data_IF_126202727728
#
_entry.id   IF_126202727728
#
_cell.length_a   1.000
_cell.length_b   1.000
_cell.length_c   1.000
_cell.angle_alpha   90.00
_cell.angle_beta   90.00
_cell.angle_gamma   90.00
#
_symmetry.space_group_name_H-M   'P 1'
#
loop_
_entity.id
_entity.type
_entity.pdbx_description
1 polymer ?
#
# COMPACT_ATOMS: atom_id res chain seq x y z
N UNK A 1 -20.78 20.11 -22.58
CA UNK A 1 -21.90 19.33 -22.70
C UNK A 1 -21.45 17.76 -21.45
N UNK A 2 -21.00 18.07 -20.38
CA UNK A 2 -20.98 16.84 -19.63
C UNK A 2 -21.57 15.61 -20.32
N UNK A 3 -21.54 14.56 -20.92
CA UNK A 3 -22.58 13.16 -20.74
C UNK A 3 -22.36 12.83 -19.06
N UNK A 4 -24.18 12.42 -18.86
CA UNK A 4 -24.12 12.16 -17.76
C UNK A 4 -23.50 10.31 -18.03
N UNK A 5 -22.84 10.64 -16.57
CA UNK A 5 -22.60 9.28 -15.88
C UNK A 5 -24.28 8.47 -16.08
N UNK A 6 -24.54 7.27 -16.74
CA UNK A 6 -25.04 6.88 -17.09
C UNK A 6 -25.64 5.75 -16.06
N UNK A 7 -26.97 5.57 -14.82
CA UNK A 7 -27.56 5.12 -14.31
C UNK A 7 -27.16 3.41 -13.90
N UNK A 8 -26.30 2.68 -15.08
CA UNK A 8 -25.42 1.39 -15.95
C UNK A 8 -23.94 1.20 -15.30
N UNK A 9 -23.49 2.52 -14.98
CA UNK A 9 -21.80 2.19 -14.70
C UNK A 9 -21.96 1.89 -13.26
N UNK A 10 -20.75 0.79 -13.14
CA UNK A 10 -20.32 0.63 -11.52
C UNK A 10 -19.80 1.80 -10.88
N UNK A 11 -20.43 1.52 -9.34
CA UNK A 11 -19.48 2.23 -8.45
C UNK A 11 -17.94 2.40 -8.56
N UNK A 12 -17.49 3.64 -8.73
CA UNK A 12 -16.25 4.05 -8.74
C UNK A 12 -15.52 4.77 -7.89
N UNK A 13 -14.63 4.32 -7.05
CA UNK A 13 -14.34 4.57 -5.80
C UNK A 13 -13.49 6.42 -5.98
N UNK A 14 -13.77 7.37 -5.69
CA UNK A 14 -13.16 8.27 -5.14
C UNK A 14 -11.57 7.99 -4.66
N UNK A 15 -10.59 8.43 -5.08
CA UNK A 15 -9.52 8.48 -4.40
C UNK A 15 -8.88 9.99 -4.80
N UNK A 16 -8.69 10.61 -3.44
CA UNK A 16 -8.07 12.38 -3.28
C UNK A 16 -6.80 11.81 -2.71
N UNK A 17 -5.81 12.60 -3.21
CA UNK A 17 -4.42 12.45 -2.23
C UNK A 17 -3.96 13.81 -1.60
N UNK A 18 -3.50 13.86 -0.41
CA UNK A 18 -3.24 14.53 0.31
C UNK A 18 -1.98 15.45 -0.22
N UNK A 19 -2.06 17.04 -0.51
CA UNK A 19 -1.31 17.62 0.26
C UNK A 19 0.08 17.98 0.74
N UNK A 20 1.41 18.07 0.11
CA UNK A 20 2.64 17.70 0.91
C UNK A 20 2.38 17.66 2.73
N UNK A 21 3.57 17.10 3.58
CA UNK A 21 3.49 17.08 5.22
C UNK A 21 3.16 18.46 5.97
N UNK A 22 2.81 19.59 4.85
CA UNK A 22 2.24 20.82 5.68
C UNK A 22 1.06 20.73 5.73
N UNK A 23 -0.04 19.92 4.88
CA UNK A 23 -1.40 20.03 4.95
C UNK A 23 -1.95 19.48 6.39
N UNK A 24 -2.98 20.54 6.84
CA UNK A 24 -3.55 20.02 8.18
C UNK A 24 -4.62 19.37 7.90
N UNK A 25 -5.11 18.38 8.94
CA UNK A 25 -6.25 17.09 8.89
C UNK A 25 -7.31 18.16 8.56
N UNK A 26 -7.80 19.37 8.65
CA UNK A 26 -8.75 20.41 8.69
C UNK A 26 -8.99 20.64 6.86
N UNK A 27 -7.97 20.70 6.54
CA UNK A 27 -7.50 21.21 5.11
C UNK A 27 -8.10 20.19 4.03
N UNK A 28 -7.35 19.07 4.51
CA UNK A 28 -7.89 17.60 3.68
C UNK A 28 -9.23 17.31 4.10
N UNK A 29 -9.95 17.42 4.80
CA UNK A 29 -11.59 17.46 5.28
C UNK A 29 -12.50 18.37 4.60
N UNK A 30 -11.67 19.90 3.73
CA UNK A 30 -12.12 20.83 2.95
C UNK A 30 -12.33 20.51 1.78
N UNK A 31 -11.44 19.86 1.54
CA UNK A 31 -11.04 19.46 0.24
C UNK A 31 -12.12 18.08 -0.21
N UNK A 32 -12.53 16.99 0.94
CA UNK A 32 -13.21 15.94 0.17
C UNK A 32 -14.54 16.55 0.52
N UNK A 33 -15.23 17.43 1.58
CA UNK A 33 -16.17 18.03 1.51
C UNK A 33 -16.36 18.65 0.08
N UNK A 34 -15.65 19.65 -0.54
CA UNK A 34 -16.11 20.04 -1.52
C UNK A 34 -15.33 19.51 -3.05
N UNK A 35 -15.02 17.90 -3.10
CA UNK A 35 -15.40 17.07 -3.89
C UNK A 35 -16.63 16.28 -3.68
N UNK A 36 -17.01 16.10 -2.14
CA UNK A 36 -18.77 15.97 -2.09
C UNK A 36 -19.49 16.26 -2.44
N UNK A 37 -19.53 17.48 -2.59
CA UNK A 37 -20.48 18.85 -2.57
C UNK A 37 -20.58 19.12 -4.25
N UNK A 38 -19.38 18.95 -5.04
CA UNK A 38 -19.26 18.63 -6.75
C UNK A 38 -19.62 17.83 -7.10
N UNK A 39 -19.76 16.61 -6.30
CA UNK A 39 -19.94 15.11 -6.97
C UNK A 39 -21.83 15.32 -6.54
N UNK A 40 -22.36 15.61 -5.61
CA UNK A 40 -23.64 15.85 -5.45
C UNK A 40 -24.28 16.81 -6.66
N UNK A 41 -23.35 17.60 -6.96
CA UNK A 41 -23.46 19.16 -8.22
C UNK A 41 -24.00 18.09 -9.59
N UNK A 42 -23.11 17.04 -9.88
CA UNK A 42 -22.91 16.40 -11.10
C UNK A 42 -23.91 15.56 -10.98
N UNK A 43 -24.87 14.69 -9.79
CA UNK A 43 -25.75 13.85 -9.97
C UNK A 43 -24.87 12.13 -9.49
N UNK A 44 -23.52 12.78 -8.84
CA UNK A 44 -22.89 11.48 -8.56
C UNK A 44 -23.08 11.30 -7.20
N UNK A 45 -24.39 10.22 -6.45
CA UNK A 45 -24.45 9.91 -5.21
C UNK A 45 -22.91 9.38 -4.80
N UNK A 46 -22.33 10.33 -3.67
CA UNK A 46 -21.50 9.39 -2.75
C UNK A 46 -22.60 9.11 -1.65
N UNK A 47 -22.77 7.48 -1.53
CA UNK A 47 -23.30 6.43 -0.46
C UNK A 47 -23.07 7.63 1.13
N UNK A 48 -24.32 7.77 1.47
CA UNK A 48 -24.35 8.49 2.58
C UNK A 48 -24.18 7.38 3.86
N UNK A 49 -23.49 7.64 4.45
CA UNK A 49 -23.39 6.89 6.10
C UNK A 49 -23.95 5.32 6.34
N UNK A 50 -22.97 4.12 5.85
CA UNK A 50 -23.19 3.20 6.22
C UNK A 50 -23.19 2.79 7.64
N UNK A 51 -24.25 1.79 7.73
CA UNK A 51 -24.60 1.10 9.37
C UNK A 51 -23.99 -0.72 9.02
N UNK A 52 -23.25 -1.05 9.84
CA UNK A 52 -23.44 -2.78 10.13
C UNK A 52 -23.32 -2.91 11.66
N UNK A 53 -24.09 -3.62 11.85
CA UNK A 53 -23.64 -4.25 13.12
C UNK A 53 -22.74 -5.15 13.59
N UNK A 54 -21.74 -4.25 14.34
CA UNK A 54 -20.41 -5.03 14.47
C UNK A 54 -20.55 -5.81 15.82
N UNK A 55 -20.10 -7.29 16.19
CA UNK A 55 -20.06 -8.48 16.83
C UNK A 55 -19.78 -7.57 17.96
N UNK A 56 -20.29 -7.41 19.31
CA UNK A 56 -19.38 -7.13 20.40
C UNK A 56 -18.63 -7.89 21.03
N UNK A 57 -18.48 -9.18 20.96
CA UNK A 57 -16.88 -9.64 21.08
C UNK A 57 -16.05 -9.64 20.30
N UNK A 58 -16.03 -8.90 19.50
CA UNK A 58 -14.76 -8.45 18.67
C UNK A 58 -14.36 -7.41 18.98
N UNK A 59 -13.85 -7.32 20.73
CA UNK A 59 -12.51 -6.49 21.20
C UNK A 59 -11.10 -5.80 20.07
N UNK A 60 -11.04 -6.81 19.14
CA UNK A 60 -9.78 -6.49 18.25
C UNK A 60 -10.10 -5.62 17.29
N UNK A 61 -11.74 -5.47 16.97
CA UNK A 61 -11.95 -4.81 15.64
C UNK A 61 -12.20 -3.17 16.48
N UNK A 62 -12.03 -1.86 15.55
CA UNK A 62 -11.89 -0.61 16.26
C UNK A 62 -12.95 0.28 15.09
N UNK A 63 -13.57 -0.42 14.57
CA UNK A 63 -14.52 0.53 13.22
C UNK A 63 -15.97 0.95 14.19
N UNK A 64 -16.13 1.80 14.08
CA UNK A 64 -17.52 1.83 14.38
C UNK A 64 -18.71 1.44 13.76
N UNK A 65 -20.32 1.27 14.33
CA UNK A 65 -20.55 0.76 13.71
C UNK A 65 -21.88 1.89 12.39
N UNK A 66 -21.33 2.61 12.57
CA UNK A 66 -21.84 4.08 11.72
C UNK A 66 -20.59 4.50 10.99
N UNK A 67 -19.92 4.93 9.57
CA UNK A 67 -19.35 5.28 9.27
C UNK A 67 -20.01 5.88 8.10
N UNK A 68 -19.26 7.45 8.12
CA UNK A 68 -19.42 7.82 6.48
C UNK A 68 -18.37 8.22 5.37
N UNK A 69 -17.28 7.93 5.80
CA UNK A 69 -15.79 7.77 5.21
C UNK A 69 -15.14 6.45 5.77
N UNK A 70 -14.58 5.98 4.91
CA UNK A 70 -13.42 5.40 4.81
C UNK A 70 -12.23 5.53 4.42
N UNK A 71 -10.95 5.26 5.13
CA UNK A 71 -9.73 5.60 5.00
C UNK A 71 -8.62 4.24 4.84
N UNK A 72 -8.33 4.37 3.59
CA UNK A 72 -7.32 3.31 3.23
C UNK A 72 -6.11 3.89 2.70
N UNK A 73 -4.72 3.55 3.37
CA UNK A 73 -3.33 3.54 3.20
C UNK A 73 -2.59 2.82 1.64
N UNK A 74 -1.63 3.44 1.19
CA UNK A 74 -1.29 2.92 -0.11
C UNK A 74 -0.45 1.27 0.18
N UNK A 75 -0.77 0.02 -0.39
CA UNK A 75 -0.42 -1.38 0.47
C UNK A 75 1.28 -0.84 -0.25
N UNK A 76 1.28 -0.66 -1.30
CA UNK A 76 2.75 -0.15 -2.26
C UNK A 76 3.82 0.28 -0.95
N UNK A 77 3.21 1.77 -0.65
CA UNK A 77 4.18 2.62 0.55
C UNK A 77 3.88 1.61 1.87
N UNK A 78 3.10 1.14 1.99
CA UNK A 78 3.39 0.20 3.35
C UNK A 78 4.12 -0.75 3.39
N UNK A 79 4.28 -1.25 1.86
CA UNK A 79 5.30 -3.12 1.71
C UNK A 79 6.84 -1.93 1.59
N UNK A 80 6.59 -0.66 1.03
CA UNK A 80 8.16 -0.05 0.98
C UNK A 80 8.94 0.31 2.45
N UNK A 81 7.76 0.97 3.23
CA UNK A 81 8.22 1.30 4.09
C UNK A 81 8.35 0.38 5.34
N UNK A 82 7.75 -0.74 5.03
CA UNK A 82 8.29 -1.85 5.98
C UNK A 82 9.81 -2.63 5.48
N UNK A 83 9.96 -2.40 4.46
CA UNK A 83 11.35 -2.64 3.56
C UNK A 83 12.41 -1.50 4.06
N UNK A 84 11.95 -0.76 4.16
CA UNK A 84 12.91 0.34 4.51
C UNK A 84 13.43 0.26 5.99
N UNK A 85 12.58 -0.27 6.53
CA UNK A 85 13.13 -0.24 8.00
C UNK A 85 13.63 -1.29 8.62
N UNK A 86 13.29 -2.78 7.53
CA UNK A 86 14.99 -3.45 7.77
C UNK A 86 16.04 -3.05 7.35
N UNK A 87 16.01 -2.33 6.17
CA UNK A 87 17.86 -1.47 5.66
C UNK A 87 17.95 -0.33 6.42
N UNK A 88 17.35 -0.05 7.36
CA UNK A 88 17.70 0.94 8.70
C UNK A 88 18.71 0.72 9.40
N UNK A 89 19.79 1.84 9.28
CA UNK A 89 21.31 1.38 10.50
C UNK A 89 20.62 1.54 11.67
N UNK A 90 20.31 2.54 12.17
CA UNK A 90 19.46 2.48 13.44
C UNK A 90 18.23 1.94 13.84
N UNK A 91 17.81 1.03 13.07
CA UNK A 91 17.00 0.02 13.45
C UNK A 91 17.59 -0.88 14.20
N UNK A 92 17.43 -1.84 15.06
CA UNK A 92 17.75 -2.87 16.18
C UNK A 92 16.20 -3.56 16.18
N UNK A 93 15.97 -4.19 15.15
CA UNK A 93 14.67 -5.07 15.70
C UNK A 93 15.09 -6.30 15.87
N UNK A 94 14.26 -6.81 16.61
CA UNK A 94 14.24 -8.35 17.31
C UNK A 94 12.64 -8.73 17.30
N UNK A 95 12.60 -10.08 17.55
CA UNK A 95 11.78 -10.69 17.63
C UNK A 95 11.30 -12.08 18.75
N UNK A 96 11.23 -11.83 19.99
CA UNK A 96 12.17 -12.39 21.14
C UNK A 96 13.54 -12.56 20.96
N UNK A 97 13.86 -14.29 21.40
CA UNK A 97 15.47 -14.03 21.30
C UNK A 97 15.81 -13.68 19.74
N UNK A 98 15.20 -13.46 18.45
CA UNK A 98 15.52 -13.60 17.01
C UNK A 98 16.26 -12.13 16.71
N UNK A 99 17.31 -11.97 16.31
CA UNK A 99 17.46 -10.58 16.00
C UNK A 99 16.51 -10.56 14.19
N UNK A 100 16.29 -9.33 13.60
CA UNK A 100 16.32 -9.19 12.17
C UNK A 100 17.27 -8.16 12.12
N UNK A 101 17.76 -9.06 10.75
CA UNK A 101 18.87 -8.14 10.30
C UNK A 101 18.54 -8.27 8.83
N UNK A 102 19.34 -7.17 7.97
CA UNK A 102 19.51 -7.41 6.38
C UNK A 102 20.78 -7.66 6.23
N UNK A 103 21.42 -7.86 7.33
CA UNK A 103 22.83 -9.13 6.71
C UNK A 103 22.60 -10.18 6.83
N UNK A 104 21.86 -10.86 7.27
CA UNK A 104 21.19 -12.56 6.69
C UNK A 104 20.74 -12.61 5.40
N UNK A 105 20.12 -11.76 4.76
CA UNK A 105 19.89 -11.20 3.27
C UNK A 105 21.32 -11.04 2.53
N UNK A 106 22.34 -10.45 2.79
CA UNK A 106 23.41 -10.22 2.10
C UNK A 106 24.55 -11.36 2.50
N UNK A 107 23.95 -12.10 3.15
CA UNK A 107 25.15 -13.24 3.39
C UNK A 107 24.41 -14.22 2.13
N UNK A 108 22.94 -14.69 1.92
CA UNK A 108 22.46 -15.25 1.31
C UNK A 108 23.30 -14.75 -0.08
N UNK A 109 23.03 -13.72 -0.49
CA UNK A 109 23.56 -12.85 -1.44
C UNK A 109 24.95 -13.12 -1.82
N UNK A 110 26.08 -13.63 -0.55
CA UNK A 110 27.65 -13.17 -1.30
C UNK A 110 27.58 -15.22 -0.73
N UNK A 111 26.79 -16.04 -0.51
CA UNK A 111 27.14 -17.48 -0.05
C UNK A 111 26.47 -18.15 -0.99
N UNK A 112 25.36 -17.77 -1.02
CA UNK A 112 24.47 -19.02 -1.76
C UNK A 112 24.52 -18.84 -3.67
N UNK A 113 23.86 -19.53 -4.23
CA UNK A 113 24.08 -19.21 -5.79
C UNK A 113 23.17 -18.57 -5.80
N UNK A 114 23.55 -17.47 -6.93
CA UNK A 114 22.39 -16.57 -7.58
C UNK A 114 21.15 -17.22 -8.15
N UNK A 115 20.77 -18.46 -8.31
CA UNK A 115 20.18 -19.32 -9.46
C UNK A 115 19.35 -19.40 -8.42
N UNK A 116 19.53 -20.09 -7.15
CA UNK A 116 18.63 -20.23 -5.82
C UNK A 116 17.78 -18.57 -5.58
N UNK A 117 18.71 -18.05 -5.33
CA UNK A 117 18.03 -16.96 -4.94
C UNK A 117 17.53 -15.40 -5.53
N UNK A 118 17.98 -15.69 -6.56
CA UNK A 118 17.36 -14.42 -7.81
C UNK A 118 17.54 -13.13 -7.21
N UNK A 119 18.57 -12.86 -6.37
CA UNK A 119 18.77 -11.25 -5.62
C UNK A 119 20.60 -10.67 -6.33
N UNK A 120 20.14 -9.44 -6.63
CA UNK A 120 21.27 -8.78 -6.55
C UNK A 120 21.45 -8.03 -5.29
N UNK A 121 22.94 -7.10 -5.27
CA UNK A 121 23.29 -5.88 -4.45
C UNK A 121 22.30 -4.57 -4.84
N UNK A 122 21.64 -4.29 -4.91
CA UNK A 122 20.50 -3.11 -5.23
C UNK A 122 19.83 -3.67 -4.78
N UNK A 123 19.06 -4.92 -4.49
CA UNK A 123 17.81 -5.39 -3.67
C UNK A 123 18.10 -5.00 -2.20
N UNK A 124 19.24 -4.81 -1.73
CA UNK A 124 19.66 -4.29 -0.64
C UNK A 124 19.75 -2.78 -0.17
N UNK A 125 19.87 -2.18 -1.21
CA UNK A 125 20.46 -0.86 -0.78
C UNK A 125 19.49 0.38 -0.68
N UNK A 126 19.56 0.60 0.47
CA UNK A 126 19.54 1.64 1.10
C UNK A 126 18.98 2.88 0.87
N UNK A 127 19.54 3.32 -0.23
CA UNK A 127 19.16 4.93 -1.30
C UNK A 127 17.93 4.79 -1.98
N UNK A 128 16.98 3.24 -2.64
CA UNK A 128 16.27 3.36 -3.49
C UNK A 128 14.95 2.88 -2.59
N UNK A 129 14.43 4.13 -1.88
CA UNK A 129 13.35 3.96 -0.41
C UNK A 129 12.21 3.49 -1.47
N UNK A 130 11.95 3.59 -2.54
CA UNK A 130 10.70 3.37 -3.19
C UNK A 130 10.90 2.12 -4.41
N UNK A 131 11.81 1.70 -4.33
CA UNK A 131 11.65 -0.09 -5.04
C UNK A 131 10.80 -1.03 -4.80
N UNK A 132 9.74 -1.14 -4.83
CA UNK A 132 8.52 -2.12 -4.59
C UNK A 132 8.93 -3.63 -5.04
N UNK A 133 9.48 -3.60 -6.31
CA UNK A 133 9.96 -4.53 -6.93
C UNK A 133 11.67 -5.55 -6.40
N UNK A 134 12.42 -4.88 -5.27
CA UNK A 134 12.82 -5.54 -4.38
C UNK A 134 12.23 -5.99 -3.00
N UNK A 135 11.09 -5.24 -2.68
CA UNK A 135 10.25 -5.76 -2.08
C UNK A 135 9.92 -7.46 -1.99
N UNK A 136 9.50 -7.52 -3.26
CA UNK A 136 8.87 -8.93 -3.92
C UNK A 136 10.10 -9.81 -3.93
N UNK A 137 11.00 -9.21 -4.38
CA UNK A 137 12.31 -10.23 -4.77
C UNK A 137 12.81 -10.66 -3.32
N UNK A 138 13.43 -9.69 -2.19
CA UNK A 138 13.84 -10.02 -1.10
C UNK A 138 12.33 -11.17 0.03
N UNK A 139 11.21 -10.83 -0.46
CA UNK A 139 10.26 -11.07 0.20
C UNK A 139 9.69 -12.66 -0.60
N UNK A 140 10.83 -13.40 -1.68
CA UNK A 140 10.19 -14.22 -2.67
C UNK A 140 10.41 -15.76 -2.02
N UNK A 141 9.51 -16.52 -2.46
CA UNK A 141 9.24 -17.88 -1.78
C UNK A 141 10.91 -18.84 -1.85
N UNK A 142 11.60 -18.42 -2.49
CA UNK A 142 12.95 -18.96 -2.78
C UNK A 142 14.18 -18.39 -1.83
N UNK A 143 13.81 -17.11 -1.36
CA UNK A 143 14.87 -16.62 -0.43
C UNK A 143 14.25 -16.99 0.51
N UNK A 144 12.94 -17.07 1.37
CA UNK A 144 12.17 -17.35 2.54
C UNK A 144 12.63 -19.11 2.71
N UNK A 145 12.86 -19.36 1.91
CA UNK A 145 13.01 -21.02 1.71
C UNK A 145 14.65 -21.73 2.45
N UNK A 146 15.54 -20.28 1.86
CA UNK A 146 16.72 -20.26 2.19
C UNK A 146 16.98 -19.57 3.51
N UNK A 147 16.37 -18.55 3.78
CA UNK A 147 16.06 -18.00 5.24
C UNK A 147 16.02 -19.17 6.63
N UNK A 148 14.62 -19.86 6.07
CA UNK A 148 14.27 -21.01 6.92
C UNK A 148 14.98 -22.04 6.88
N UNK A 149 16.25 -22.41 6.34
CA UNK A 149 17.08 -23.18 6.83
C UNK A 149 18.19 -23.08 7.41
N UNK A 150 18.41 -21.63 7.67
CA UNK A 150 19.28 -20.93 8.82
C UNK A 150 18.55 -20.44 10.18
N UNK A 151 19.25 -20.98 11.00
CA UNK A 151 18.27 -20.81 12.44
C UNK A 151 18.82 -19.40 12.64
N UNK A 152 19.75 -19.02 12.65
CA UNK A 152 20.21 -17.58 12.78
C UNK A 152 19.57 -16.25 12.11
N UNK A 153 18.74 -16.62 10.91
CA UNK A 153 18.07 -16.06 10.28
C UNK A 153 16.31 -15.82 10.55
N UNK A 154 16.28 -17.29 11.57
CA UNK A 154 14.71 -16.91 11.88
C UNK A 154 14.12 -15.42 12.00
N UNK A 155 14.77 -14.34 12.76
CA UNK A 155 13.97 -13.40 12.87
C UNK A 155 13.40 -12.73 11.64
N UNK A 156 14.49 -12.78 10.79
CA UNK A 156 14.66 -12.11 9.39
C UNK A 156 13.84 -12.71 8.55
N UNK A 157 13.35 -13.99 8.39
CA UNK A 157 12.55 -15.37 7.77
C UNK A 157 11.11 -14.70 8.25
N UNK A 158 11.01 -14.83 9.56
CA UNK A 158 9.10 -14.16 10.28
C UNK A 158 9.27 -12.92 9.55
N UNK A 159 10.24 -12.01 9.77
CA UNK A 159 9.72 -10.56 8.94
C UNK A 159 9.53 -10.43 7.81
N UNK A 160 10.12 -11.09 6.70
CA UNK A 160 9.69 -11.06 5.34
C UNK A 160 9.22 -12.07 4.76
N UNK A 161 8.28 -12.67 5.76
CA UNK A 161 6.76 -13.73 5.68
C UNK A 161 5.78 -12.55 5.76
N UNK A 162 5.94 -11.80 7.06
CA UNK A 162 5.04 -10.58 7.32
C UNK A 162 5.39 -9.51 6.07
N UNK A 163 6.17 -9.12 5.69
CA UNK A 163 6.32 -8.72 4.32
C UNK A 163 5.52 -9.18 3.23
N UNK A 164 5.92 -10.50 2.48
CA UNK A 164 5.27 -11.00 1.85
C UNK A 164 3.62 -11.32 2.02
N UNK A 165 3.34 -11.59 3.09
CA UNK A 165 1.99 -11.55 3.37
C UNK A 165 1.02 -9.65 3.07
N UNK A 166 1.73 -9.01 3.36
CA UNK A 166 1.49 -7.23 3.30
C UNK A 166 1.35 -7.29 1.76
N UNK A 167 2.07 -7.87 1.09
CA UNK A 167 1.74 -7.69 -0.58
C UNK A 167 1.09 -8.86 -1.07
N UNK A 168 0.16 -9.86 -0.74
CA UNK A 168 -0.15 -10.62 -0.86
C UNK A 168 -1.59 -10.22 -0.54
N UNK A 169 -1.96 -9.81 0.77
CA UNK A 169 -3.21 -8.98 1.49
C UNK A 169 -3.49 -7.37 0.63
N UNK A 170 -2.93 -7.03 0.41
CA UNK A 170 -2.89 -5.38 -0.31
C UNK A 170 -2.20 -4.96 -1.68
N UNK A 171 -1.90 -6.13 -2.28
CA UNK A 171 -0.96 -5.73 -3.57
C UNK A 171 -1.50 -6.98 -4.84
N UNK A 172 -1.30 -8.06 -4.17
CA UNK A 172 -1.35 -8.72 -5.38
C UNK A 172 -2.55 -9.25 -5.86
N UNK A 173 -3.16 -9.28 -7.23
CA UNK A 173 -4.19 -9.34 -7.79
C UNK A 173 -4.63 -10.87 -8.10
N UNK A 174 -3.77 -11.81 -8.05
CA UNK A 174 -4.11 -13.10 -8.13
C UNK A 174 -5.11 -13.90 -6.48
N UNK A 175 -4.78 -13.29 -5.38
CA UNK A 175 -5.05 -13.47 -4.04
C UNK A 175 -7.00 -12.95 -3.89
N UNK A 176 -7.57 -14.48 -3.26
CA UNK A 176 -8.81 -14.33 -2.90
C UNK A 176 -9.03 -13.10 -2.08
N UNK A 177 -10.20 -13.30 -1.93
CA UNK A 177 -11.09 -12.29 -0.59
C UNK A 177 -10.62 -13.02 0.69
N UNK A 178 -11.01 -14.18 1.11
CA UNK A 178 -10.58 -15.30 1.76
C UNK A 178 -9.13 -14.73 2.77
N UNK A 179 -7.99 -15.23 1.24
CA UNK A 179 -6.72 -15.16 1.30
C UNK A 179 -5.92 -14.06 1.88
N UNK A 180 -6.61 -12.78 1.21
CA UNK A 180 -6.76 -11.43 2.05
C UNK A 180 -6.51 -11.14 3.29
N UNK A 181 -7.78 -11.58 3.72
CA UNK A 181 -8.06 -11.42 5.05
C UNK A 181 -7.53 -12.35 5.97
N UNK A 182 -6.75 -13.52 5.89
CA UNK A 182 -6.11 -14.14 6.21
C UNK A 182 -5.03 -13.81 6.44
N UNK A 183 -4.44 -13.37 5.22
CA UNK A 183 -2.62 -12.88 5.53
C UNK A 183 -2.55 -11.31 5.94
N UNK A 184 -3.33 -10.90 5.49
CA UNK A 184 -3.54 -9.32 6.45
C UNK A 184 -3.97 -9.22 8.35
N UNK A 185 -4.63 -10.33 8.39
CA UNK A 185 -4.83 -10.28 10.10
C UNK A 185 -3.80 -11.07 10.58
N UNK A 186 -3.24 -11.91 10.52
CA UNK A 186 -1.81 -13.05 10.46
C UNK A 186 -1.29 -11.66 10.61
N UNK A 187 -0.29 -10.93 9.63
CA UNK A 187 0.12 -9.75 9.61
C UNK A 187 0.00 -8.40 11.54
N UNK A 188 -1.81 -8.11 11.52
CA UNK A 188 -1.47 -7.76 12.94
C UNK A 188 -1.77 -8.36 14.26
N UNK A 189 -2.42 -9.57 13.77
CA UNK A 189 -2.02 -10.39 15.34
C UNK A 189 -0.60 -10.29 15.66
N UNK A 190 0.35 -10.68 14.51
CA UNK A 190 1.54 -10.83 15.00
C UNK A 190 2.31 -9.75 15.33
N UNK A 191 1.88 -8.18 14.66
CA UNK A 191 2.52 -7.15 14.82
C UNK A 191 1.64 -6.86 16.58
N UNK A 192 0.57 -7.13 16.59
CA UNK A 192 0.64 -6.86 18.10
C UNK A 192 0.75 -7.68 19.13
N UNK A 193 1.38 -8.77 18.93
CA UNK A 193 1.92 -9.54 20.06
C UNK A 193 3.50 -9.10 19.69
N UNK A 194 3.84 -9.10 18.51
CA UNK A 194 5.40 -8.35 18.64
C UNK A 194 5.52 -6.83 19.57
N UNK A 195 4.47 -6.23 19.06
CA UNK A 195 4.07 -4.75 19.83
C UNK A 195 4.38 -4.73 21.12
N UNK A 196 3.26 -5.92 21.59
CA UNK A 196 3.17 -6.29 23.51
C UNK A 196 4.28 -6.46 23.76
N UNK A 197 5.03 -7.66 23.66
CA UNK A 197 6.29 -8.30 24.00
C UNK A 197 7.25 -6.92 23.92
N UNK A 198 7.25 -6.59 23.53
CA UNK A 198 8.38 -4.81 23.47
C UNK A 198 7.68 -4.17 24.71
N UNK A 199 6.53 -4.13 24.95
CA UNK A 199 6.16 -3.20 25.85
C UNK A 199 6.83 -3.79 27.72
N UNK A 200 6.60 -4.78 27.65
CA UNK A 200 7.18 -5.73 28.32
C UNK A 200 8.33 -5.97 28.82
N UNK A 201 9.32 -5.92 27.57
CA UNK A 201 10.49 -6.04 28.07
C UNK A 201 11.11 -4.96 29.11
N UNK A 202 11.56 -5.84 30.06
CA UNK A 202 12.20 -5.47 31.22
C UNK A 202 13.70 -4.45 30.40
N UNK A 203 13.76 -3.48 31.55
CA UNK A 203 15.51 -3.02 31.10
C UNK A 203 16.51 -3.87 31.34
N UNK A 204 17.47 -4.16 31.05
CA UNK A 204 18.50 -4.80 31.43
C UNK A 204 19.13 -3.59 32.38
N UNK A 205 19.43 -4.25 33.46
CA UNK A 205 20.39 -3.48 34.05
C UNK A 205 21.66 -2.70 34.18
N UNK A 206 21.75 -1.95 32.58
CA UNK A 206 23.01 -1.57 31.91
C UNK A 206 23.01 -0.35 32.53
N UNK A 207 24.24 0.27 33.74
CA UNK A 207 24.74 1.45 34.07
C UNK A 207 24.77 2.33 33.54
N UNK A 208 25.13 2.16 32.21
CA UNK A 208 25.88 3.15 31.27
C UNK A 208 25.85 3.53 30.15
N UNK A 209 24.33 3.78 29.06
CA UNK A 209 23.95 4.54 28.75
C UNK A 209 22.83 5.44 28.92
N UNK A 210 23.18 6.83 28.83
CA UNK A 210 21.62 7.67 28.88
C UNK A 210 20.75 7.54 27.51
N UNK A 211 20.89 6.12 26.97
CA UNK A 211 20.02 5.85 26.08
C UNK A 211 18.34 5.91 27.05
N UNK A 212 17.10 6.79 26.93
CA UNK A 212 16.10 6.25 27.26
C UNK A 212 14.95 4.77 26.75
N UNK A 213 15.01 4.11 28.06
CA UNK A 213 13.73 3.01 27.61
C UNK A 213 12.99 3.39 26.39
N UNK A 214 12.68 4.45 26.50
CA UNK A 214 11.41 4.92 25.32
C UNK A 214 12.11 4.52 23.77
N UNK A 215 13.98 5.03 23.82
CA UNK A 215 14.08 5.05 22.13
C UNK A 215 14.80 3.50 21.78
N UNK A 216 15.34 2.70 22.93
CA UNK A 216 15.32 1.49 22.71
C UNK A 216 14.04 0.54 22.20
N UNK A 217 12.70 1.05 22.72
CA UNK A 217 11.37 0.33 22.41
C UNK A 217 11.16 0.93 20.56
N UNK A 218 11.61 2.14 20.43
CA UNK A 218 11.47 2.50 19.08
C UNK A 218 11.90 1.71 18.05
N UNK A 219 13.38 1.30 18.50
CA UNK A 219 14.25 0.95 17.61
C UNK A 219 14.19 -0.85 17.26
N UNK A 220 13.59 -1.01 18.45
CA UNK A 220 13.07 -2.62 18.30
C UNK A 220 11.88 -3.12 17.37
N UNK A 221 10.78 -2.21 16.86
CA UNK A 221 9.72 -2.38 16.32
C UNK A 221 9.53 -2.13 14.83
N UNK A 222 8.76 -2.05 14.01
CA UNK A 222 8.68 -1.70 12.92
C UNK A 222 7.95 -0.17 13.32
N UNK A 223 8.15 1.05 12.39
CA UNK A 223 7.49 2.18 12.79
C UNK A 223 6.41 2.77 12.88
N UNK A 224 5.94 3.10 14.02
CA UNK A 224 4.39 2.99 14.39
C UNK A 224 3.61 3.99 13.40
N UNK A 225 3.71 4.61 12.30
CA UNK A 225 3.16 4.80 10.93
C UNK A 225 2.96 3.49 10.48
N UNK A 226 3.88 2.74 9.72
CA UNK A 226 4.03 1.46 9.21
C UNK A 226 2.63 0.56 9.74
N UNK A 227 2.67 0.08 11.12
CA UNK A 227 1.93 -0.44 12.03
C UNK A 227 0.31 0.17 12.12
N UNK A 228 0.19 1.73 12.04
CA UNK A 228 -1.19 1.63 11.83
C UNK A 228 -1.29 2.10 10.90
N UNK A 229 -1.00 2.24 9.76
CA UNK A 229 -1.43 2.22 8.35
C UNK A 229 -1.79 0.20 8.08
N UNK A 230 -1.32 -0.29 8.32
CA UNK A 230 -1.74 -1.73 8.30
C UNK A 230 -3.19 -2.02 8.83
N UNK A 231 -2.90 -1.75 10.38
CA UNK A 231 -3.94 -1.98 10.71
C UNK A 231 -5.56 -0.88 10.12
N UNK A 232 -5.39 0.16 9.65
CA UNK A 232 -5.85 0.93 8.84
C UNK A 232 -7.07 0.32 7.96
N UNK A 233 -5.68 -0.16 7.32
CA UNK A 233 -6.01 -0.98 6.04
C UNK A 233 -6.57 -2.29 6.50
N UNK A 234 -6.76 -3.05 7.36
CA UNK A 234 -7.36 -4.19 7.41
C UNK A 234 -8.50 -3.99 8.03
N UNK A 235 -8.89 -3.09 9.03
CA UNK A 235 -10.24 -2.54 9.20
C UNK A 235 -10.74 -2.65 8.51
N UNK A 236 -10.50 -1.51 7.69
CA UNK A 236 -11.28 -1.19 6.54
C UNK A 236 -11.63 -2.01 5.71
N UNK A 237 -10.80 -2.81 5.17
CA UNK A 237 -10.84 -4.15 4.72
C UNK A 237 -11.88 -5.11 4.61
N UNK A 238 -11.97 -5.63 5.60
CA UNK A 238 -13.05 -6.13 6.61
C UNK A 238 -14.52 -5.35 6.52
N UNK A 239 -14.57 -3.79 7.61
CA UNK A 239 -15.19 -3.46 6.73
C UNK A 239 -16.31 -3.10 5.53
N UNK A 240 -15.28 -3.08 4.33
CA UNK A 240 -16.13 -3.28 3.27
C UNK A 240 -16.20 -4.70 3.42
N UNK A 241 -16.03 -5.33 3.17
CA UNK A 241 -16.41 -7.08 3.03
C UNK A 241 -17.37 -6.90 4.48
N UNK A 242 -17.47 -6.91 5.16
CA UNK A 242 -19.42 -6.61 5.81
C UNK A 242 -20.43 -5.94 5.33
N UNK A 243 -19.79 -4.99 4.45
CA UNK A 243 -21.62 -4.31 3.53
C UNK A 243 -21.43 -4.95 2.64
N UNK A 244 -20.71 -5.56 1.77
CA UNK A 244 -21.21 -6.66 0.63
C UNK A 244 -21.58 -7.58 1.14
N UNK A 245 -21.10 -8.12 2.06
CA UNK A 245 -22.26 -9.25 2.58
C UNK A 245 -23.45 -8.92 3.11
N UNK A 246 -23.64 -7.63 3.99
CA UNK A 246 -24.70 -7.16 4.02
C UNK A 246 -25.71 -6.49 2.84
N UNK A 247 -25.19 -6.33 1.29
CA UNK A 247 -26.00 -6.04 0.18
C UNK A 247 -25.67 -4.19 0.20
N UNK A 248 -25.05 -3.75 1.28
CA UNK A 248 -24.85 -2.43 1.39
C UNK A 248 -24.15 -1.75 0.14
N UNK A 249 -23.16 -2.35 0.12
CA UNK A 249 -22.14 -2.42 -1.47
C UNK A 249 -22.37 -3.62 -2.56
N UNK A 250 -22.09 -3.38 -3.55
CA UNK A 250 -21.94 -4.26 -4.66
C UNK A 250 -20.33 -5.13 -4.52
N UNK A 251 -20.38 -6.18 -4.97
CA UNK A 251 -19.18 -6.82 -5.08
C UNK A 251 -17.94 -6.75 -5.64
N UNK A 252 -18.43 -5.41 -6.74
CA UNK A 252 -16.89 -4.93 -6.98
C UNK A 252 -15.64 -4.07 -6.55
N UNK A 253 -17.08 -3.74 -5.25
CA UNK A 253 -16.56 -2.54 -4.17
C UNK A 253 -15.31 -3.66 -3.31
N UNK A 254 -15.19 -5.08 -3.58
CA UNK A 254 -13.91 -5.83 -3.47
C UNK A 254 -12.74 -5.67 -4.34
N UNK A 255 -12.72 -4.89 -5.20
CA UNK A 255 -11.53 -4.87 -6.24
C UNK A 255 -10.40 -3.75 -5.24
N UNK A 256 -9.51 -4.66 -4.55
CA UNK A 256 -8.52 -3.73 -3.67
C UNK A 256 -7.72 -2.60 -4.55
N UNK A 257 -7.55 -2.87 -5.78
CA UNK A 257 -6.49 -2.47 -6.93
C UNK A 257 -7.14 -1.11 -6.87
N UNK A 258 -8.67 -1.20 -6.60
CA UNK A 258 -9.48 0.71 -6.78
C UNK A 258 -9.26 1.38 -5.51
N UNK A 259 -8.72 0.65 -4.42
CA UNK A 259 -8.24 1.36 -3.20
C UNK A 259 -6.70 1.99 -3.04
N UNK A 260 -6.01 1.53 -4.06
CA UNK A 260 -4.51 2.14 -3.75
C UNK A 260 -4.55 3.66 -4.57
N UNK A 261 -2.69 4.11 -4.64
CA UNK A 261 -2.78 5.16 -5.55
C UNK A 261 -2.16 4.85 -6.77
N UNK A 262 -1.88 3.18 -7.28
CA UNK A 262 -1.35 3.26 -8.47
C UNK A 262 -1.63 4.03 -9.82
N UNK A 263 -3.33 3.90 -9.57
CA UNK A 263 -4.23 4.99 -10.74
C UNK A 263 -3.77 6.10 -10.94
N UNK A 264 -3.52 6.70 -10.22
CA UNK A 264 -2.74 8.32 -9.79
C UNK A 264 -1.27 8.49 -10.00
N UNK A 265 -0.67 7.18 -9.61
CA UNK A 265 0.59 7.54 -10.14
C UNK A 265 1.22 7.08 -11.32
N UNK A 266 0.33 6.49 -12.38
CA UNK A 266 0.34 6.22 -13.49
C UNK A 266 -0.58 7.01 -14.37
N UNK A 267 -1.29 8.21 -13.91
CA UNK A 267 -2.20 9.32 -14.44
C UNK A 267 -0.66 10.40 -14.60
N UNK A 268 0.10 10.26 -13.85
CA UNK A 268 0.99 11.25 -13.18
C UNK A 268 2.57 10.75 -13.84
N UNK A 269 3.01 9.57 -14.17
CA UNK A 269 3.55 9.14 -15.43
C UNK A 269 3.65 8.96 -16.85
N UNK A 270 1.90 9.45 -17.25
CA UNK A 270 1.35 9.61 -18.20
C UNK A 270 1.78 11.20 -18.68
N UNK A 271 1.39 11.95 -17.32
CA UNK A 271 1.27 13.52 -17.67
C UNK A 271 3.18 13.58 -17.81
N UNK A 272 4.08 13.04 -17.11
CA UNK A 272 5.28 13.16 -17.38
C UNK A 272 6.05 13.09 -18.64
N UNK A 273 5.45 11.77 -19.24
CA UNK A 273 5.45 11.42 -20.66
C UNK A 273 4.72 12.13 -22.11
N UNK A 274 3.64 13.03 -21.60
CA UNK A 274 3.69 13.86 -22.54
C UNK A 274 3.75 15.23 -22.75
N UNK A 275 5.79 15.49 -22.45
CA UNK A 275 6.29 16.14 -23.05
C UNK A 275 6.53 16.84 -24.54
N UNK A 276 6.85 17.69 -25.20
CA UNK A 276 6.61 18.52 -26.69
C UNK A 276 7.85 17.48 -27.12
N UNK A 277 8.29 16.53 -28.39
CA UNK A 277 8.97 16.18 -29.37
C UNK A 277 10.74 16.95 -28.94
N UNK A 278 10.55 17.51 -28.46
CA UNK A 278 12.21 18.20 -28.50
C UNK A 278 12.25 18.33 -26.51
N UNK A 279 11.46 18.56 -25.75
CA UNK A 279 11.39 18.10 -24.38
C UNK A 279 11.44 17.22 -23.61
N UNK A 280 12.27 16.89 -22.94
CA UNK A 280 12.86 15.91 -21.73
C UNK A 280 12.17 16.24 -20.50
N UNK A 281 11.60 17.33 -20.43
CA UNK A 281 11.01 18.26 -19.18
C UNK A 281 10.02 17.35 -18.24
N UNK A 282 10.20 16.38 -17.55
CA UNK A 282 9.84 15.13 -16.82
C UNK A 282 8.87 16.46 -15.61
N UNK A 283 9.07 17.56 -14.95
CA UNK A 283 8.70 18.88 -13.91
C UNK A 283 7.31 19.27 -14.48
N UNK A 284 6.48 19.82 -14.16
CA UNK A 284 5.39 20.85 -14.43
C UNK A 284 5.25 21.50 -13.65
N UNK A 285 4.19 22.84 -14.32
CA UNK A 285 3.72 23.63 -13.13
C UNK A 285 1.95 23.00 -13.01
N UNK A 286 1.24 23.54 -12.22
CA UNK A 286 0.02 23.32 -12.27
C UNK A 286 -0.65 23.36 -13.31
N UNK A 287 -0.78 24.50 -14.02
CA UNK A 287 -1.29 25.03 -15.21
C UNK A 287 -0.64 23.98 -15.99
N UNK A 288 0.32 23.50 -16.13
CA UNK A 288 0.91 22.51 -17.28
C UNK A 288 0.05 21.57 -17.44
N UNK A 289 0.16 20.94 -15.84
CA UNK A 289 -0.84 19.60 -15.77
C UNK A 289 -1.89 19.62 -15.78
N UNK A 290 -2.90 20.51 -15.34
CA UNK A 290 -3.78 20.76 -16.10
C UNK A 290 -4.34 20.26 -17.71
N UNK A 291 -3.40 21.11 -18.11
CA UNK A 291 -3.18 20.87 -19.76
C UNK A 291 -3.26 19.80 -20.37
N UNK A 292 -2.33 18.75 -19.62
CA UNK A 292 -2.07 17.16 -19.70
C UNK A 292 -3.33 16.74 -19.32
N UNK A 293 -3.92 17.15 -18.38
CA UNK A 293 -5.20 16.06 -17.97
C UNK A 293 -5.99 16.31 -19.21
N UNK A 294 -6.61 17.26 -19.91
CA UNK A 294 -7.01 17.72 -21.50
C UNK A 294 -6.46 16.80 -22.29
N UNK A 295 -5.25 16.34 -22.40
CA UNK A 295 -4.61 15.42 -23.38
C UNK A 295 -5.12 14.29 -23.54
N UNK A 296 -4.70 13.89 -21.80
CA UNK A 296 -4.75 12.23 -21.12
C UNK A 296 -6.54 11.70 -21.22
N UNK A 297 -7.18 13.00 -21.02
CA UNK A 297 -9.03 12.78 -21.49
C UNK A 297 -9.08 12.62 -22.73
N UNK A 298 -8.86 13.27 -23.50
CA UNK A 298 -8.62 12.95 -25.02
C UNK A 298 -8.79 11.50 -25.42
N UNK A 299 -7.06 10.96 -25.34
CA UNK A 299 -6.29 9.85 -25.65
C UNK A 299 -7.06 8.78 -24.64
N UNK A 300 -7.59 8.83 -23.70
CA UNK A 300 -8.68 8.17 -22.98
C UNK A 300 -10.17 7.30 -23.49
N UNK A 301 -10.54 8.82 -24.21
CA UNK A 301 -11.48 8.66 -24.73
C UNK A 301 -11.69 8.01 -26.28
N UNK A 302 -10.75 8.23 -26.69
CA UNK A 302 -9.87 7.82 -27.80
C UNK A 302 -10.39 6.03 -28.00
N UNK A 303 -9.60 5.81 -26.60
CA UNK A 303 -9.36 4.19 -26.36
C UNK A 303 -10.55 3.97 -26.03
N UNK A 304 -11.36 3.97 -25.27
CA UNK A 304 -12.47 3.89 -24.97
C UNK A 304 -13.31 3.84 -25.92
N UNK A 305 -13.25 4.14 -27.02
CA UNK A 305 -13.81 3.90 -28.65
C UNK A 305 -13.66 3.25 -29.14
N UNK A 306 -12.21 3.16 -29.32
CA UNK A 306 -11.38 2.45 -30.61
C UNK A 306 -11.55 0.87 -29.76
N UNK A 307 -12.62 0.23 -29.19
CA UNK A 307 -12.83 -0.52 -28.74
C UNK A 307 -14.09 -0.99 -29.45
N UNK A 308 -14.95 -0.16 -29.51
CA UNK A 308 -16.08 -0.22 -29.89
C UNK A 308 -17.00 0.32 -31.15
N UNK A 309 -16.02 0.31 -32.34
CA UNK A 309 -16.32 0.93 -34.08
C UNK A 309 -15.55 -0.46 -34.71
N UNK A 310 -16.33 -1.16 -35.57
CA UNK A 310 -16.39 -2.24 -36.31
C UNK A 310 -15.34 -1.44 -37.46
N UNK A 311 -14.74 -2.91 -37.85
CA UNK A 311 -13.49 -2.88 -38.59
C UNK A 311 -12.32 -2.38 -38.67
N UNK A 312 -12.24 -1.13 -37.95
CA UNK A 312 -10.97 -0.25 -37.51
C UNK A 312 -10.67 -0.13 -36.37
N UNK A 313 -9.76 -1.43 -35.80
CA UNK A 313 -9.08 -1.28 -34.61
C UNK A 313 -7.80 -0.51 -34.37
N UNK A 314 -7.66 0.58 -33.69
CA UNK A 314 -6.78 1.80 -33.18
C UNK A 314 -6.04 1.02 -32.85
N UNK A 315 -4.71 0.32 -33.75
CA UNK A 315 -3.70 0.26 -32.72
C UNK A 315 -2.95 1.41 -32.53
N UNK A 316 -2.74 1.31 -31.39
CA UNK A 316 -1.62 2.75 -30.88
C UNK A 316 -0.60 1.68 -30.71
N UNK A 317 0.67 2.32 -31.33
CA UNK A 317 2.14 1.92 -31.08
C UNK A 317 2.47 1.12 -29.62
N UNK A 318 2.54 0.04 -29.36
CA UNK A 318 3.16 -0.31 -27.57
C UNK A 318 4.62 -0.25 -28.28
N UNK A 319 4.94 1.14 -27.25
CA UNK A 319 6.03 0.76 -26.35
C UNK A 319 7.41 -0.26 -26.15
N UNK A 320 7.26 -1.12 -26.75
CA UNK A 320 8.22 -2.48 -26.48
C UNK A 320 9.34 -1.40 -25.66
N UNK A 321 9.59 -1.17 -24.37
CA UNK A 321 11.37 -1.16 -23.85
C UNK A 321 11.73 -2.66 -24.28
N UNK A 322 12.75 -2.60 -25.07
CA UNK A 322 13.70 -3.80 -25.43
C UNK A 322 14.66 -3.55 -24.24
#
# INVERSE_FOLDING_TARGET
>A
MLKSLVLSDPPFIFAAYGSNNKAKAIEILKKWLFIYHQSLIQDIHVIDIFHIKIPKQWSWFFKEEQKILSFMQDGIHIATKFRDRLLSETAHMKIESYSIDIQDVFDLIDFESKIEHNLIKCDVDPKDRQNFASCLRISSKDVLNLLEKNEKATGTYVYLSLLRSIIAGFIERSTTVEERLFHVWTVIFTCRFWFSWIQYLEPENDNNNSETLSDLKKDTFITKPTFWCIEINAHTLLFIILLVIKKKLPVDSLNTFALNSQICENTFRIARSLSGSFSSNTNFSVKSFLKRCEKISIINSIKSRGGQIGDYQFYFPQHHKN
#
